data_IF_320366666611
#
_entry.id   IF_320366666611
#
_cell.length_a   1.000
_cell.length_b   1.000
_cell.length_c   1.000
_cell.angle_alpha   90.00
_cell.angle_beta   90.00
_cell.angle_gamma   90.00
#
_symmetry.space_group_name_H-M   'P 1'
#
loop_
_entity.id
_entity.type
_entity.pdbx_description
1 polymer ?
#
# COMPACT_ATOMS: atom_id res chain seq x y z
N UNK A 1 -17.26 -16.06 12.80
CA UNK A 1 -16.69 -14.73 11.85
C UNK A 1 -15.95 -13.72 12.80
N UNK A 2 -16.96 -13.03 13.65
CA UNK A 2 -16.87 -11.89 14.17
C UNK A 2 -15.57 -12.25 15.20
N UNK A 3 -15.81 -13.05 15.76
CA UNK A 3 -14.58 -13.39 16.99
C UNK A 3 -13.49 -13.79 16.81
N UNK A 4 -13.65 -14.47 15.55
CA UNK A 4 -12.12 -15.29 15.35
C UNK A 4 -11.62 -14.14 14.17
N UNK A 5 -12.22 -13.06 13.70
CA UNK A 5 -11.48 -11.91 13.12
C UNK A 5 -10.48 -11.07 14.03
N UNK A 6 -11.49 -10.99 14.81
CA UNK A 6 -10.93 -9.93 16.66
C UNK A 6 -10.00 -10.58 17.24
N UNK A 7 -10.06 -12.00 17.19
CA UNK A 7 -8.51 -12.91 17.59
C UNK A 7 -7.62 -12.96 16.96
N UNK A 8 -7.56 -13.43 15.95
CA UNK A 8 -6.32 -13.28 14.82
C UNK A 8 -6.06 -12.13 14.38
N UNK A 9 -6.70 -10.98 14.15
CA UNK A 9 -6.07 -9.46 13.74
C UNK A 9 -5.52 -9.24 15.78
N UNK A 10 -6.11 -9.00 16.70
CA UNK A 10 -5.18 -8.84 17.58
C UNK A 10 -4.07 -9.63 18.15
N UNK A 11 -3.81 -10.70 17.69
CA UNK A 11 -2.58 -11.49 17.60
C UNK A 11 -1.43 -11.35 16.58
N UNK A 12 -2.38 -10.91 15.44
CA UNK A 12 -1.32 -10.32 14.50
C UNK A 12 -0.68 -8.84 14.74
N UNK A 13 -1.55 -8.17 14.97
CA UNK A 13 -0.56 -6.78 15.17
C UNK A 13 0.52 -6.96 16.42
N UNK A 14 -0.24 -7.20 17.42
CA UNK A 14 1.13 -7.83 18.15
C UNK A 14 2.61 -8.29 17.81
N UNK A 15 2.79 -8.86 16.79
CA UNK A 15 3.86 -8.27 15.91
C UNK A 15 4.76 -7.44 14.82
N UNK A 16 5.83 -7.64 15.92
CA UNK A 16 6.50 -6.03 15.09
C UNK A 16 7.17 -6.60 13.48
N UNK A 17 6.57 -6.16 12.68
CA UNK A 17 6.85 -6.42 10.73
C UNK A 17 7.04 -5.17 10.23
N UNK A 18 7.27 -3.94 10.79
CA UNK A 18 7.78 -2.74 10.56
C UNK A 18 9.10 -3.17 9.30
N UNK A 19 9.26 -2.47 8.16
CA UNK A 19 10.04 -2.67 7.44
C UNK A 19 10.96 -1.74 7.69
N UNK A 20 12.53 -1.82 6.60
CA UNK A 20 13.33 -0.75 7.00
C UNK A 20 13.99 -0.68 5.70
N UNK A 21 14.13 0.87 5.22
CA UNK A 21 14.25 1.40 3.97
C UNK A 21 15.93 0.52 3.74
N UNK A 22 16.73 1.09 4.76
CA UNK A 22 18.01 0.54 4.95
C UNK A 22 18.73 -0.54 4.55
N UNK A 23 17.87 -1.35 5.14
CA UNK A 23 18.16 -2.59 4.87
C UNK A 23 18.34 -3.47 3.20
N UNK A 24 19.24 -4.15 3.54
CA UNK A 24 19.23 -4.47 1.71
C UNK A 24 19.02 -6.16 2.06
N UNK A 25 18.54 -6.71 3.17
CA UNK A 25 17.42 -8.34 3.14
C UNK A 25 16.22 -7.93 2.76
N UNK A 26 16.17 -9.65 2.24
CA UNK A 26 14.54 -9.60 2.52
C UNK A 26 13.98 -11.08 3.06
N UNK A 27 13.07 -11.06 4.10
CA UNK A 27 12.32 -10.16 4.38
C UNK A 27 13.43 -8.58 5.05
N UNK A 28 13.05 -7.35 4.97
CA UNK A 28 13.93 -6.49 5.85
C UNK A 28 13.69 -6.31 7.19
N UNK A 29 13.31 -6.93 7.47
CA UNK A 29 13.29 -7.16 9.53
C UNK A 29 12.31 -8.05 9.83
N UNK A 30 12.84 -9.20 10.71
CA UNK A 30 13.03 -10.92 10.93
C UNK A 30 11.70 -10.53 11.70
N UNK A 31 10.69 -9.96 12.08
CA UNK A 31 9.65 -9.69 12.49
C UNK A 31 8.60 -10.00 11.27
N UNK A 32 8.66 -9.53 9.79
CA UNK A 32 8.16 -10.51 8.94
C UNK A 32 8.39 -11.93 8.63
N UNK A 33 9.59 -12.41 8.69
CA UNK A 33 9.48 -13.32 8.91
C UNK A 33 8.93 -14.45 9.61
N UNK A 34 8.56 -13.76 11.01
CA UNK A 34 7.72 -14.11 12.33
C UNK A 34 6.67 -14.48 11.92
N UNK A 35 5.84 -13.28 11.77
CA UNK A 35 4.58 -13.29 11.44
C UNK A 35 4.21 -14.43 10.41
N UNK A 36 4.97 -14.40 9.12
CA UNK A 36 4.94 -15.24 8.21
C UNK A 36 4.62 -17.15 8.67
N UNK A 37 5.86 -17.23 9.70
CA UNK A 37 5.95 -18.83 10.31
C UNK A 37 4.28 -18.88 11.21
N UNK A 38 3.56 -18.46 11.44
CA UNK A 38 2.57 -18.43 12.35
C UNK A 38 1.50 -18.38 11.30
N UNK A 39 1.04 -17.80 10.43
CA UNK A 39 0.56 -17.72 9.59
C UNK A 39 1.03 -18.92 8.06
N UNK A 40 1.46 -19.88 7.95
CA UNK A 40 1.99 -21.00 7.45
C UNK A 40 1.46 -22.18 8.64
N UNK A 41 1.76 -21.65 9.52
CA UNK A 41 1.20 -22.56 10.52
C UNK A 41 -0.78 -22.76 10.77
N UNK A 42 -0.81 -21.46 10.79
CA UNK A 42 -2.39 -21.38 10.70
C UNK A 42 -2.91 -21.72 9.62
N UNK A 43 -2.82 -21.28 8.41
CA UNK A 43 -3.55 -21.94 6.89
C UNK A 43 -3.19 -23.89 6.90
N UNK A 44 -2.04 -24.23 7.57
CA UNK A 44 -1.98 -25.66 7.61
C UNK A 44 -3.10 -26.21 8.66
N UNK A 45 -3.36 -25.63 10.09
CA UNK A 45 -4.13 -26.03 11.12
C UNK A 45 -5.73 -25.92 10.06
N UNK A 46 -5.95 -24.97 9.79
CA UNK A 46 -7.04 -24.49 8.48
C UNK A 46 -7.56 -25.34 7.55
N UNK A 47 -6.52 -26.51 7.48
CA UNK A 47 -6.60 -27.36 6.37
C UNK A 47 -6.16 -26.48 4.43
N UNK A 48 -5.45 -25.65 4.73
CA UNK A 48 -5.08 -25.37 3.17
C UNK A 48 -3.77 -26.47 2.64
N UNK A 49 -3.51 -26.31 1.45
CA UNK A 49 -2.92 -27.17 0.61
C UNK A 49 -1.69 -26.41 0.29
N UNK A 50 -0.77 -27.02 -0.14
CA UNK A 50 0.33 -26.38 -0.85
C UNK A 50 1.11 -24.95 -0.10
N UNK A 51 0.71 -25.17 1.49
CA UNK A 51 1.59 -24.43 2.27
C UNK A 51 3.06 -23.97 2.22
N UNK A 52 3.76 -23.57 1.75
CA UNK A 52 4.65 -22.67 1.61
C UNK A 52 5.20 -21.16 2.42
N UNK A 53 6.80 -20.78 2.84
CA UNK A 53 6.86 -20.02 3.17
C UNK A 53 8.60 -19.78 2.56
N UNK A 54 8.87 -19.24 1.94
CA UNK A 54 10.49 -19.06 0.66
C UNK A 54 11.23 -18.22 1.90
N UNK A 55 12.51 -18.68 1.42
CA UNK A 55 13.75 -17.95 2.13
C UNK A 55 13.66 -16.34 2.86
N UNK A 56 12.71 -15.93 1.53
CA UNK A 56 12.43 -13.85 1.48
C UNK A 56 10.94 -13.61 2.01
N UNK A 57 10.51 -14.57 2.60
CA UNK A 57 9.10 -14.41 3.27
C UNK A 57 7.83 -14.51 2.79
N UNK A 58 7.74 -14.87 1.41
CA UNK A 58 6.77 -14.93 0.77
C UNK A 58 6.24 -16.31 1.16
N UNK A 59 5.03 -15.95 1.60
CA UNK A 59 3.92 -17.02 1.76
C UNK A 59 2.84 -17.34 0.54
N UNK A 60 2.82 -18.63 0.66
CA UNK A 60 1.54 -19.14 -0.21
C UNK A 60 1.22 -20.23 0.20
N UNK A 61 -0.56 -20.48 -0.18
CA UNK A 61 -1.05 -21.28 -0.07
C UNK A 61 -2.25 -21.73 -0.99
N UNK A 62 -2.55 -22.81 -1.10
CA UNK A 62 -3.81 -23.22 -2.14
C UNK A 62 -5.13 -23.86 -1.34
N UNK A 63 -6.59 -23.05 -1.41
CA UNK A 63 -7.14 -23.51 -1.44
C UNK A 63 -7.90 -24.49 -2.62
N UNK A 64 -8.32 -25.74 -2.99
CA UNK A 64 -8.53 -26.75 -3.95
C UNK A 64 -10.32 -26.47 -3.78
N UNK A 65 -10.12 -26.42 -5.52
CA UNK A 65 -11.51 -26.27 -6.44
C UNK A 65 -12.31 -27.28 -5.71
N UNK A 66 -14.15 -27.11 -5.14
CA UNK A 66 -14.91 -27.66 -4.69
C UNK A 66 -15.75 -28.16 -5.97
N UNK A 67 -16.12 -27.39 -7.28
CA UNK A 67 -16.61 -27.59 -8.13
C UNK A 67 -15.69 -28.24 -9.60
N UNK A 68 -17.21 -28.68 -10.57
CA UNK A 68 -16.10 -30.07 -11.45
C UNK A 68 -16.35 -28.82 -12.84
N UNK A 69 -16.51 -27.67 -12.41
CA UNK A 69 -16.23 -26.20 -13.64
C UNK A 69 -15.14 -25.98 -13.69
N UNK A 70 -14.90 -25.56 -15.15
CA UNK A 70 -13.75 -24.98 -15.49
C UNK A 70 -13.55 -23.60 -14.92
N UNK A 71 -12.91 -23.27 -13.45
CA UNK A 71 -13.06 -21.90 -12.77
C UNK A 71 -11.66 -21.17 -13.14
N UNK A 72 -11.26 -19.91 -13.61
CA UNK A 72 -10.29 -19.65 -13.76
C UNK A 72 -9.55 -19.35 -12.08
N UNK A 73 -8.30 -19.74 -12.15
CA UNK A 73 -7.72 -19.34 -10.48
C UNK A 73 -7.51 -18.30 -10.26
N UNK A 74 -7.97 -17.84 -8.98
CA UNK A 74 -8.08 -16.54 -8.21
C UNK A 74 -7.18 -16.53 -7.30
N UNK A 75 -6.32 -15.45 -7.26
CA UNK A 75 -5.53 -15.23 -5.76
C UNK A 75 -6.21 -13.91 -4.93
N UNK A 76 -5.98 -14.25 -3.76
CA UNK A 76 -5.78 -12.71 -2.45
C UNK A 76 -4.58 -12.73 -1.93
N UNK A 77 -4.11 -11.31 -1.66
CA UNK A 77 -2.75 -10.90 -0.94
C UNK A 77 -3.19 -9.92 -0.13
N UNK A 78 -2.02 -9.92 0.63
CA UNK A 78 -2.10 -9.07 2.11
C UNK A 78 -0.53 -9.05 2.21
N UNK A 79 -0.68 -7.88 2.45
CA UNK A 79 0.95 -7.72 2.95
C UNK A 79 1.45 -7.92 4.55
N UNK A 80 2.72 -8.50 4.82
CA UNK A 80 3.35 -8.66 6.18
C UNK A 80 3.66 -7.76 6.92
N UNK A 81 4.53 -6.73 6.60
CA UNK A 81 4.51 -5.14 6.66
C UNK A 81 4.23 -4.59 7.19
N UNK A 82 4.83 -3.48 8.26
CA UNK A 82 4.00 -2.11 8.24
C UNK A 82 4.68 -0.54 8.18
N UNK A 83 3.83 0.10 7.50
CA UNK A 83 4.55 1.33 7.60
C UNK A 83 5.81 1.72 8.62
N UNK A 84 6.94 2.50 7.89
CA UNK A 84 8.29 2.96 8.42
C UNK A 84 8.20 4.49 9.51
N UNK A 85 6.41 5.18 9.01
CA UNK A 85 6.14 6.55 9.38
C UNK A 85 5.95 6.66 11.27
N UNK A 86 5.35 5.12 12.14
CA UNK A 86 5.10 5.40 13.10
C UNK A 86 5.53 4.07 13.58
N UNK A 87 6.45 3.45 14.64
CA UNK A 87 6.86 2.34 15.00
C UNK A 87 5.66 1.43 15.34
N UNK A 88 5.75 -0.15 14.60
CA UNK A 88 4.81 -0.96 15.21
C UNK A 88 5.21 -2.36 16.13
N UNK A 89 6.32 -1.41 17.12
CA UNK A 89 6.28 -2.25 18.19
C UNK A 89 5.88 -2.19 19.44
N UNK A 90 5.35 -3.21 20.03
CA UNK A 90 4.55 -3.29 21.43
C UNK A 90 3.10 -2.51 21.18
N UNK A 91 2.92 -3.08 20.05
CA UNK A 91 1.17 -2.56 19.59
C UNK A 91 0.14 -3.65 20.86
N UNK A 92 -0.39 -2.45 21.55
CA UNK A 92 -1.52 -2.25 22.22
C UNK A 92 -2.80 -2.16 21.63
N UNK A 93 -3.61 -2.96 21.09
CA UNK A 93 -4.97 -2.70 20.49
C UNK A 93 -5.96 -2.77 21.93
N UNK A 94 -6.67 -1.29 21.68
CA UNK A 94 -8.25 -1.15 22.21
C UNK A 94 -8.98 -1.56 21.46
N UNK A 95 -10.00 -2.38 21.75
CA UNK A 95 -11.50 -2.32 21.14
C UNK A 95 -12.29 -2.00 21.85
N UNK A 96 -13.31 -0.86 21.73
CA UNK A 96 -14.25 -0.23 21.70
C UNK A 96 -15.70 -0.41 20.92
N UNK A 97 -16.23 -1.59 21.56
CA UNK A 97 -17.66 -1.71 21.14
C UNK A 97 -18.71 -0.82 21.27
N UNK A 98 -19.85 -1.07 20.29
CA UNK A 98 -20.92 -0.15 20.31
C UNK A 98 -20.35 1.09 20.60
N UNK A 99 -19.62 1.82 19.70
CA UNK A 99 -18.59 3.23 19.66
C UNK A 99 -20.03 4.07 19.82
N UNK A 100 -20.06 5.21 20.51
CA UNK A 100 -21.25 5.95 20.18
C UNK A 100 -21.27 7.57 19.79
N UNK A 101 -20.15 8.04 19.03
CA UNK A 101 -20.00 8.80 18.22
C UNK A 101 -19.19 9.75 18.34
N UNK A 102 -18.45 9.43 19.56
CA UNK A 102 -17.91 10.60 20.46
C UNK A 102 -16.67 10.66 20.67
N UNK A 103 -15.40 11.36 21.41
CA UNK A 103 -13.87 11.32 21.71
C UNK A 103 -13.35 9.78 21.97
N UNK A 104 -12.73 9.31 21.62
CA UNK A 104 -12.07 8.54 22.22
C UNK A 104 -10.56 8.55 22.53
N UNK A 105 -10.47 8.31 23.99
CA UNK A 105 -8.98 8.80 24.94
C UNK A 105 -8.19 7.48 24.82
N UNK A 106 -7.10 7.58 23.58
CA UNK A 106 -6.40 6.60 23.16
C UNK A 106 -5.25 6.19 24.48
N UNK A 107 -4.90 7.50 25.05
CA UNK A 107 -3.62 7.81 26.08
C UNK A 107 -3.94 9.04 27.10
N UNK A 108 -4.36 8.56 27.47
CA UNK A 108 -4.34 10.09 28.99
C UNK A 108 -3.09 10.84 29.66
N UNK A 109 -2.03 9.85 29.54
CA UNK A 109 -0.76 10.43 30.10
C UNK A 109 0.16 11.38 28.74
N UNK A 110 -0.45 10.98 27.58
CA UNK A 110 0.15 11.95 26.41
C UNK A 110 -1.29 12.55 25.78
N UNK A 111 -1.83 12.30 26.59
CA UNK A 111 -3.11 13.57 26.27
C UNK A 111 -3.90 13.19 24.46
N UNK A 112 -3.49 11.81 24.17
CA UNK A 112 -3.94 11.53 22.46
C UNK A 112 -5.33 10.92 22.35
N UNK A 113 -6.20 11.61 21.69
CA UNK A 113 -8.15 11.66 21.78
C UNK A 113 -7.57 11.41 20.22
N UNK A 114 -8.29 10.40 19.77
CA UNK A 114 -9.05 10.27 18.23
C UNK A 114 -10.56 11.06 18.51
N UNK A 115 -10.81 12.01 17.71
CA UNK A 115 -11.90 13.01 17.76
C UNK A 115 -12.62 12.58 16.17
N UNK A 116 -14.03 12.80 16.25
CA UNK A 116 -14.67 13.14 15.39
C UNK A 116 -14.67 14.67 14.29
N UNK A 117 -14.37 15.15 15.66
CA UNK A 117 -13.86 16.65 14.99
C UNK A 117 -12.45 16.61 14.35
N UNK A 118 -11.40 15.87 14.41
CA UNK A 118 -10.15 16.19 13.71
C UNK A 118 -10.47 15.29 11.76
N UNK A 119 -11.47 13.74 13.08
CA UNK A 119 -11.95 12.68 11.94
C UNK A 119 -13.28 12.70 11.95
N UNK A 120 -13.81 13.44 10.95
CA UNK A 120 -15.30 13.59 10.34
C UNK A 120 -15.93 12.77 10.27
N UNK A 121 -14.91 11.55 9.53
CA UNK A 121 -15.43 10.08 9.32
C UNK A 121 -15.51 9.23 10.57
N UNK A 122 -15.34 9.01 11.49
CA UNK A 122 -15.27 8.35 12.68
C UNK A 122 -17.11 9.02 12.86
N UNK A 123 -18.13 9.54 12.20
CA UNK A 123 -19.12 9.41 12.34
C UNK A 123 -19.86 8.21 11.45
N UNK A 124 -19.68 7.90 10.32
CA UNK A 124 -19.89 6.56 9.94
C UNK A 124 -19.83 5.28 10.95
N UNK A 125 -19.15 5.53 11.65
CA UNK A 125 -18.70 4.14 12.09
C UNK A 125 -20.01 4.11 13.92
N UNK A 126 -20.91 4.86 13.98
CA UNK A 126 -21.42 5.09 15.31
C UNK A 126 -22.34 3.38 15.38
N UNK A 127 -21.86 3.03 16.50
CA UNK A 127 -22.90 1.76 17.08
C UNK A 127 -21.74 0.86 16.53
N UNK A 128 -20.65 0.54 15.55
CA UNK A 128 -19.48 -0.12 15.25
C UNK A 128 -18.82 -0.66 16.74
N UNK A 129 -18.08 -1.79 16.09
CA UNK A 129 -16.99 -1.86 17.38
C UNK A 129 -15.71 -1.46 16.29
N UNK A 130 -15.11 -0.99 16.93
CA UNK A 130 -13.48 -0.28 16.71
C UNK A 130 -12.49 -1.10 17.71
N UNK A 131 -11.56 -1.22 17.05
CA UNK A 131 -9.47 -1.59 17.12
C UNK A 131 -9.28 -0.33 16.90
N UNK A 132 -8.20 0.25 18.16
CA UNK A 132 -7.77 1.12 17.71
C UNK A 132 -6.09 0.67 18.42
N UNK A 133 -5.17 1.63 17.92
CA UNK A 133 -4.06 1.47 19.41
C UNK A 133 -3.63 2.16 20.69
N UNK A 134 -3.26 2.25 21.46
CA UNK A 134 -3.29 3.02 22.22
C UNK A 134 -2.59 4.11 22.36
N UNK A 135 -2.42 4.90 20.99
CA UNK A 135 -1.46 6.06 20.97
C UNK A 135 -0.31 6.31 20.84
N UNK A 136 0.76 5.16 21.23
CA UNK A 136 2.24 5.13 21.25
C UNK A 136 2.73 4.67 19.79
N UNK A 137 1.95 3.82 19.07
CA UNK A 137 2.48 3.13 17.99
C UNK A 137 1.17 3.26 16.74
N UNK A 138 1.65 2.95 15.23
CA UNK A 138 0.48 2.52 14.67
C UNK A 138 -0.22 1.12 15.36
N UNK A 139 -1.58 1.13 14.47
CA UNK A 139 -2.17 -0.38 14.72
C UNK A 139 -1.45 -1.33 13.51
N UNK A 140 -1.37 -1.21 12.83
CA UNK A 140 -0.93 -2.37 11.79
C UNK A 140 -2.12 -2.56 10.82
N UNK A 141 -3.26 -2.00 11.06
CA UNK A 141 -4.64 -2.36 9.99
C UNK A 141 -4.27 -2.45 8.66
N UNK A 142 -3.53 -1.73 8.28
CA UNK A 142 -2.52 -1.59 6.99
C UNK A 142 -1.08 -2.86 7.09
N UNK A 143 -1.44 -4.02 6.55
CA UNK A 143 -2.19 -4.72 6.01
C UNK A 143 -2.41 -6.18 6.75
N UNK A 144 -3.03 -5.88 8.48
CA UNK A 144 -2.90 -7.08 8.80
C UNK A 144 -4.59 -7.53 8.92
N UNK A 145 -5.18 -6.67 8.34
CA UNK A 145 -6.88 -6.72 8.14
C UNK A 145 -7.20 -7.85 7.14
N UNK A 146 -6.17 -6.84 6.18
CA UNK A 146 -6.39 -8.27 5.10
C UNK A 146 -5.79 -9.50 5.19
N UNK A 147 -4.83 -9.56 5.93
CA UNK A 147 -4.33 -10.74 6.26
C UNK A 147 -5.32 -11.68 7.02
N UNK A 148 -5.81 -10.82 8.00
CA UNK A 148 -6.73 -11.57 8.90
C UNK A 148 -7.93 -12.01 8.15
N UNK A 149 -8.56 -11.11 6.78
CA UNK A 149 -9.87 -11.50 6.41
C UNK A 149 -9.77 -12.46 5.60
N UNK A 150 -8.45 -12.78 4.65
CA UNK A 150 -8.36 -13.70 4.12
C UNK A 150 -8.33 -14.95 4.53
N UNK A 151 -7.13 -15.29 6.03
CA UNK A 151 -7.40 -16.29 6.74
C UNK A 151 -8.74 -16.78 7.51
N UNK A 152 -9.36 -16.05 7.41
CA UNK A 152 -10.70 -16.29 7.98
C UNK A 152 -11.83 -16.25 6.85
N UNK A 153 -12.02 -15.89 5.58
CA UNK A 153 -12.47 -16.49 4.15
C UNK A 153 -12.47 -17.49 4.28
N UNK A 154 -10.92 -17.91 3.96
CA UNK A 154 -10.69 -19.07 3.55
C UNK A 154 -10.62 -20.66 4.44
N UNK A 155 -10.95 -20.39 5.93
CA UNK A 155 -11.16 -20.82 7.27
C UNK A 155 -12.69 -21.67 6.96
N UNK A 156 -13.87 -19.95 6.43
CA UNK A 156 -15.06 -19.98 6.18
C UNK A 156 -15.46 -21.15 5.07
N UNK A 157 -14.94 -20.83 3.68
CA UNK A 157 -15.14 -21.79 2.93
C UNK A 157 -14.69 -23.26 2.79
N UNK A 158 -13.44 -24.00 3.18
CA UNK A 158 -13.42 -24.90 4.07
C UNK A 158 -14.40 -25.69 4.92
N UNK A 159 -15.18 -24.91 5.78
CA UNK A 159 -16.14 -25.14 6.72
C UNK A 159 -17.36 -25.18 6.24
N UNK A 160 -17.56 -24.40 4.82
CA UNK A 160 -18.52 -24.57 4.31
C UNK A 160 -18.92 -24.96 2.86
N UNK A 161 -18.54 -26.29 2.17
CA UNK A 161 -18.64 -26.72 1.34
C UNK A 161 -19.36 -26.48 0.26
N UNK A 162 -20.86 -26.42 0.80
CA UNK A 162 -21.96 -25.85 -0.39
C UNK A 162 -22.03 -24.53 -0.81
N UNK A 163 -20.76 -23.58 -0.67
CA UNK A 163 -20.47 -22.60 -1.05
C UNK A 163 -19.63 -23.28 -2.16
N UNK A 164 -19.86 -23.23 -3.65
CA UNK A 164 -18.99 -23.59 -4.52
C UNK A 164 -17.89 -22.45 -5.21
N UNK A 165 -16.54 -22.71 -5.68
CA UNK A 165 -15.86 -22.00 -6.27
C UNK A 165 -14.57 -22.67 -6.75
N UNK A 166 -13.86 -22.25 -7.49
CA UNK A 166 -13.01 -22.77 -7.84
C UNK A 166 -11.71 -22.62 -7.21
N UNK A 167 -10.62 -23.21 -8.43
CA UNK A 167 -9.22 -23.28 -6.84
C UNK A 167 -8.92 -21.50 -6.19
N UNK A 168 -9.01 -21.58 -5.72
CA UNK A 168 -8.07 -20.47 -4.51
C UNK A 168 -6.77 -20.33 -4.26
N UNK A 169 -6.13 -18.86 -4.73
CA UNK A 169 -4.43 -19.30 -4.26
C UNK A 169 -4.52 -17.81 -3.01
N UNK A 170 -3.65 -18.06 -2.12
CA UNK A 170 -3.31 -16.92 -1.16
C UNK A 170 -1.62 -16.74 -1.03
N UNK A 171 -1.40 -15.35 -1.00
CA UNK A 171 -0.27 -15.28 -0.85
C UNK A 171 -0.12 -13.91 0.36
N UNK A 172 1.00 -13.99 1.16
CA UNK A 172 1.37 -12.98 2.14
C UNK A 172 2.71 -12.60 1.49
N UNK A 173 3.02 -10.99 1.28
CA UNK A 173 4.05 -10.47 0.96
C UNK A 173 4.98 -9.35 2.10
N UNK A 174 6.05 -9.83 1.93
CA UNK A 174 7.16 -8.85 2.63
C UNK A 174 7.14 -7.55 1.65
N UNK A 175 7.95 -6.65 2.80
CA UNK A 175 8.08 -5.16 2.24
C UNK A 175 7.22 -4.17 1.68
N UNK A 176 6.12 -4.34 1.40
CA UNK A 176 5.27 -3.58 0.33
C UNK A 176 5.60 -2.15 0.78
N UNK A 177 5.14 -2.09 2.15
CA UNK A 177 5.65 -0.33 2.73
C UNK A 177 6.63 0.14 2.15
N UNK A 178 7.84 -0.30 1.95
CA UNK A 178 8.84 0.41 1.03
C UNK A 178 8.61 0.04 -0.55
N UNK A 179 7.70 -0.48 -1.03
CA UNK A 179 7.86 -0.66 -2.62
C UNK A 179 8.52 -1.61 -2.98
N UNK A 180 8.65 -2.76 -2.31
CA UNK A 180 9.36 -3.91 -2.71
C UNK A 180 8.82 -5.18 -2.81
N UNK A 181 7.89 -5.51 -2.13
CA UNK A 181 6.96 -6.71 -1.75
C UNK A 181 6.74 -7.63 -2.91
N UNK A 182 6.33 -7.16 -4.47
CA UNK A 182 6.76 -7.78 -5.46
C UNK A 182 7.75 -8.08 -6.10
N UNK A 183 8.89 -8.05 -5.77
CA UNK A 183 10.69 -7.68 -6.48
C UNK A 183 10.88 -9.29 -6.81
N UNK A 184 10.42 -10.28 -5.58
CA UNK A 184 10.73 -11.58 -5.93
C UNK A 184 9.47 -12.40 -5.81
N UNK A 185 8.26 -11.59 -6.03
CA UNK A 185 7.03 -12.71 -5.70
C UNK A 185 6.86 -13.60 -7.34
N UNK A 186 6.97 -14.97 -7.15
CA UNK A 186 6.88 -15.45 -8.45
C UNK A 186 5.30 -16.32 -8.62
N UNK A 187 4.94 -15.51 -9.81
CA UNK A 187 3.70 -14.86 -10.50
C UNK A 187 3.41 -16.78 -11.02
N UNK A 188 4.20 -17.44 -11.72
CA UNK A 188 4.36 -18.62 -12.26
C UNK A 188 3.90 -19.55 -11.06
N UNK A 189 4.74 -19.28 -10.02
CA UNK A 189 4.96 -20.03 -8.82
C UNK A 189 3.14 -19.99 -8.10
N UNK A 190 2.92 -18.99 -7.90
CA UNK A 190 1.77 -18.55 -7.57
C UNK A 190 0.45 -19.12 -7.99
N UNK A 191 0.57 -18.63 -9.87
CA UNK A 191 -0.57 -19.58 -10.57
C UNK A 191 -1.40 -19.35 -10.84
N UNK A 192 -1.76 -18.32 -10.02
CA UNK A 192 -3.53 -17.76 -10.61
C UNK A 192 -3.53 -16.80 -11.91
N UNK A 193 -4.58 -16.90 -12.26
CA UNK A 193 -4.71 -15.49 -13.52
C UNK A 193 -5.15 -14.40 -13.68
N UNK A 194 -6.01 -14.23 -12.43
CA UNK A 194 -6.25 -12.88 -11.43
C UNK A 194 -5.99 -13.23 -10.08
N UNK A 195 -5.62 -11.54 -9.51
CA UNK A 195 -5.87 -12.08 -8.08
C UNK A 195 -6.26 -10.34 -7.51
N UNK A 196 -6.41 -9.95 -6.21
CA UNK A 196 -6.63 -9.21 -5.37
C UNK A 196 -5.71 -8.74 -4.28
N UNK A 197 -5.51 -7.92 -4.05
CA UNK A 197 -5.19 -7.35 -2.99
C UNK A 197 -6.14 -6.46 -2.14
N UNK A 198 -6.29 -7.20 -0.44
CA UNK A 198 -6.90 -6.77 0.33
C UNK A 198 -6.46 -5.55 1.16
N UNK A 199 -5.79 -4.25 0.87
CA UNK A 199 -5.14 -3.56 1.32
C UNK A 199 -5.57 -2.03 1.23
N UNK A 200 -7.15 -1.72 0.74
CA UNK A 200 -7.67 -0.91 0.53
C UNK A 200 -7.70 -0.45 2.07
N UNK A 201 -8.60 0.91 1.95
CA UNK A 201 -8.73 1.78 3.03
C UNK A 201 -10.28 1.05 3.59
N UNK A 202 -11.40 2.13 3.37
CA UNK A 202 -12.58 2.55 3.92
C UNK A 202 -13.78 1.25 3.22
N UNK A 203 -14.85 0.94 4.02
CA UNK A 203 -15.61 -0.19 3.58
C UNK A 203 -16.45 0.80 1.80
N UNK A 204 -15.98 -0.28 0.92
CA UNK A 204 -16.45 -0.24 -0.37
C UNK A 204 -15.37 0.45 -1.15
N UNK A 205 -14.16 0.43 -0.55
CA UNK A 205 -13.20 0.91 -1.45
C UNK A 205 -12.82 -0.30 -2.58
N UNK A 206 -12.71 0.56 -4.07
CA UNK A 206 -12.24 -0.30 -4.87
C UNK A 206 -11.44 0.07 -6.64
N UNK A 207 -10.18 -0.51 -6.19
CA UNK A 207 -9.06 0.23 -7.03
C UNK A 207 -8.36 -0.59 -7.75
N UNK A 208 -8.61 -0.09 -9.12
CA UNK A 208 -7.89 -0.56 -9.82
C UNK A 208 -6.74 0.66 -10.90
N UNK A 209 -6.29 1.82 -10.23
CA UNK A 209 -5.74 2.39 -10.83
C UNK A 209 -4.94 3.00 -9.73
N UNK A 210 -3.82 3.55 -10.10
CA UNK A 210 -2.62 3.86 -9.27
C UNK A 210 -1.90 5.00 -9.85
N UNK A 211 -0.86 5.87 -9.74
CA UNK A 211 -0.24 6.80 -10.33
C UNK A 211 0.72 5.79 -11.08
N UNK A 212 1.60 6.19 -12.23
CA UNK A 212 2.71 6.04 -12.33
C UNK A 212 3.76 7.43 -12.00
N UNK A 213 4.86 6.35 -11.26
CA UNK A 213 5.56 6.58 -10.66
C UNK A 213 7.06 6.62 -10.54
N UNK A 214 7.75 7.75 -10.60
CA UNK A 214 9.61 8.07 -10.68
C UNK A 214 10.12 8.83 -9.56
N UNK A 215 11.03 8.32 -9.04
CA UNK A 215 11.86 9.21 -8.33
C UNK A 215 12.72 10.03 -8.97
N UNK A 216 13.50 11.04 -8.82
CA UNK A 216 14.08 12.13 -9.62
C UNK A 216 15.60 12.51 -8.31
N UNK A 217 16.90 12.00 -8.82
CA UNK A 217 17.87 12.26 -7.70
C UNK A 217 18.64 13.42 -8.41
N UNK A 218 18.74 14.50 -8.20
CA UNK A 218 19.83 15.29 -8.39
C UNK A 218 20.73 16.09 -7.47
N UNK A 219 22.22 15.99 -8.14
CA UNK A 219 23.14 16.18 -7.58
C UNK A 219 23.65 17.60 -8.05
N UNK A 220 23.95 18.63 -7.21
CA UNK A 220 24.40 20.13 -7.70
C UNK A 220 25.69 20.11 -7.09
N UNK A 221 26.69 20.26 -7.81
CA UNK A 221 28.38 20.72 -7.23
C UNK A 221 28.46 21.95 -7.79
N UNK A 222 28.68 22.15 -6.88
CA UNK A 222 29.32 24.01 -6.62
C UNK A 222 30.80 24.23 -6.94
N UNK A 223 31.11 25.36 -6.37
CA UNK A 223 32.89 25.61 -6.62
C UNK A 223 32.53 26.65 -5.67
N UNK A 224 32.99 26.46 -4.18
CA UNK A 224 33.31 27.00 -2.54
C UNK A 224 34.93 27.59 -3.22
N UNK A 225 34.89 29.30 -2.32
CA UNK A 225 35.80 29.82 -2.64
C UNK A 225 35.40 30.74 -1.41
N UNK A 226 36.91 31.20 -0.63
CA UNK A 226 36.32 32.30 0.36
C UNK A 226 35.72 33.63 0.00
N UNK A 227 34.16 33.62 0.91
CA UNK A 227 33.21 34.57 0.56
C UNK A 227 33.98 36.67 0.17
N UNK A 228 35.21 36.85 0.50
CA UNK A 228 35.46 37.95 0.51
C UNK A 228 36.62 37.77 -0.66
N UNK A 229 36.46 37.12 -1.80
CA UNK A 229 37.17 36.99 -3.45
C UNK A 229 36.44 36.28 -4.11
N UNK A 230 35.32 35.39 -3.55
CA UNK A 230 34.21 34.95 -4.88
C UNK A 230 33.58 35.58 -5.16
N UNK A 231 34.07 36.62 -6.16
CA UNK A 231 33.05 37.59 -7.03
C UNK A 231 34.19 36.66 -8.39
N UNK A 232 32.89 36.53 -9.12
CA UNK A 232 33.40 35.26 -10.50
C UNK A 232 33.76 34.09 -10.36
N UNK A 233 33.64 33.95 -9.26
CA UNK A 233 34.58 32.44 -8.72
C UNK A 233 33.57 31.18 -8.15
N UNK A 234 32.67 31.79 -7.18
CA UNK A 234 32.22 30.86 -6.17
C UNK A 234 30.84 30.76 -7.22
N UNK A 235 30.39 29.43 -7.37
CA UNK A 235 29.34 28.99 -8.01
C UNK A 235 28.89 27.94 -6.10
N UNK A 236 27.57 28.57 -5.81
CA UNK A 236 27.03 27.73 -4.45
C UNK A 236 26.22 27.03 -5.33
N UNK A 237 26.10 25.76 -4.84
CA UNK A 237 25.38 24.32 -5.08
C UNK A 237 23.89 24.01 -4.78
N UNK A 238 24.05 25.05 -3.28
CA UNK A 238 22.39 25.15 -2.88
C UNK A 238 21.71 26.26 -3.21
N UNK A 239 22.32 27.54 -4.25
CA UNK A 239 21.65 28.45 -4.64
C UNK A 239 21.11 27.45 -6.24
N UNK A 240 21.98 26.68 -6.26
CA UNK A 240 20.99 25.90 -8.14
C UNK A 240 20.20 25.50 -7.47
N UNK A 241 19.92 24.54 -6.54
CA UNK A 241 18.98 23.90 -6.09
C UNK A 241 18.08 24.57 -6.17
N UNK A 242 18.05 25.82 -5.50
CA UNK A 242 16.73 26.79 -5.22
C UNK A 242 16.33 27.19 -6.46
N UNK A 243 17.47 26.97 -7.42
CA UNK A 243 16.34 27.78 -8.95
C UNK A 243 16.44 26.73 -9.79
N UNK A 244 16.89 25.10 -9.42
CA UNK A 244 16.07 23.82 -9.65
C UNK A 244 14.74 24.02 -9.22
N UNK A 245 14.28 24.16 -7.95
CA UNK A 245 13.39 24.48 -7.59
C UNK A 245 11.83 25.72 -7.96
N UNK A 246 12.49 26.90 -8.25
CA UNK A 246 11.87 27.87 -8.61
C UNK A 246 11.35 27.34 -10.26
N UNK A 247 11.91 26.48 -10.88
CA UNK A 247 11.44 26.04 -11.99
C UNK A 247 10.28 25.07 -12.03
N UNK A 248 9.98 23.89 -11.30
CA UNK A 248 9.38 23.71 -10.96
C UNK A 248 7.51 24.09 -10.50
N UNK A 249 6.40 24.30 -11.25
CA UNK A 249 5.07 24.84 -11.18
C UNK A 249 5.22 24.27 -9.42
N UNK A 250 4.33 25.48 -9.16
CA UNK A 250 4.18 25.98 -7.49
C UNK A 250 2.98 25.63 -7.26
N UNK A 251 1.69 25.17 -8.07
CA UNK A 251 0.14 24.45 -8.16
C UNK A 251 0.59 23.24 -8.37
N UNK A 252 1.92 22.20 -8.59
CA UNK A 252 1.89 21.05 -9.17
C UNK A 252 2.61 20.41 -7.90
N UNK A 253 2.33 20.25 -6.86
CA UNK A 253 2.80 20.12 -5.47
C UNK A 253 1.94 19.48 -4.75
N UNK A 254 2.20 18.02 -4.25
CA UNK A 254 0.63 17.27 -3.34
C UNK A 254 0.02 18.60 -2.85
N UNK A 255 0.07 19.27 -1.65
CA UNK A 255 -0.28 20.46 -0.88
C UNK A 255 -1.15 20.84 -1.57
N UNK A 256 -1.24 21.06 -2.94
CA UNK A 256 -2.40 22.07 -3.80
C UNK A 256 -2.85 20.97 -4.90
N UNK A 257 -2.55 19.46 -5.10
CA UNK A 257 -3.35 18.47 -5.91
C UNK A 257 -4.36 17.52 -5.42
N UNK A 258 -5.40 16.80 -6.00
CA UNK A 258 -6.14 16.45 -5.72
C UNK A 258 -6.74 15.68 -6.77
N UNK A 259 -7.63 14.23 -6.46
CA UNK A 259 -8.12 13.56 -7.30
C UNK A 259 -7.46 13.14 -8.50
N UNK A 260 -7.22 13.03 -9.46
CA UNK A 260 -6.35 12.62 -11.07
C UNK A 260 -5.20 13.52 -11.02
N UNK A 261 -5.01 14.84 -10.51
CA UNK A 261 -3.65 15.54 -10.53
C UNK A 261 -2.98 15.34 -10.42
N UNK A 262 -1.69 15.12 -11.04
CA UNK A 262 -0.73 14.58 -11.11
C UNK A 262 0.20 16.27 -9.93
N UNK A 263 1.87 15.56 -9.89
CA UNK A 263 2.61 16.21 -8.84
C UNK A 263 4.09 16.04 -8.76
N UNK A 264 4.95 17.40 -8.57
CA UNK A 264 6.41 17.05 -8.21
C UNK A 264 6.60 17.56 -6.50
N UNK A 265 6.98 16.20 -6.71
CA UNK A 265 7.22 16.67 -4.85
C UNK A 265 8.81 16.41 -4.13
N UNK A 266 8.90 17.43 -3.34
CA UNK A 266 10.30 18.01 -3.42
C UNK A 266 10.35 16.82 -1.82
N UNK A 267 11.05 16.24 -1.90
CA UNK A 267 11.54 15.16 -0.18
C UNK A 267 12.10 15.25 0.31
N UNK A 268 13.59 15.91 -0.07
CA UNK A 268 14.61 16.40 0.74
C UNK A 268 15.66 17.07 -0.24
N UNK A 269 16.15 18.11 0.31
CA UNK A 269 17.33 19.01 -0.33
C UNK A 269 18.14 19.50 0.91
N UNK A 270 19.43 18.60 0.88
CA UNK A 270 20.46 18.80 1.70
C UNK A 270 21.75 19.19 0.81
N UNK A 271 22.82 20.25 2.05
CA UNK A 271 24.22 20.38 1.13
C UNK A 271 24.48 21.77 1.56
N UNK A 272 25.75 22.05 0.89
CA UNK A 272 26.35 23.54 1.18
C UNK A 272 26.52 24.25 0.44
N UNK A 273 27.83 24.89 -0.52
CA UNK A 273 28.49 25.97 -1.04
C UNK A 273 28.86 24.75 -2.05
N UNK A 274 29.66 23.50 -1.62
CA UNK A 274 30.30 22.95 -2.60
C UNK A 274 29.58 21.78 -3.37
N UNK A 275 28.45 20.89 -2.35
CA UNK A 275 27.19 20.31 -3.11
C UNK A 275 26.08 20.02 -2.48
N UNK A 276 24.88 19.77 -3.22
CA UNK A 276 23.64 20.24 -2.80
C UNK A 276 23.12 18.70 -3.51
N UNK A 277 22.31 18.12 -2.54
CA UNK A 277 21.04 16.72 -3.18
C UNK A 277 19.88 17.00 -3.15
N UNK A 278 19.02 17.43 -4.17
CA UNK A 278 17.68 17.00 -4.25
C UNK A 278 17.10 15.72 -4.32
N UNK A 279 16.27 15.27 -3.65
CA UNK A 279 15.26 14.08 -4.60
C UNK A 279 13.87 14.46 -4.16
N UNK A 280 13.11 14.22 -5.36
CA UNK A 280 12.21 14.43 -5.76
C UNK A 280 11.08 13.14 -6.43
N UNK A 281 10.32 13.38 -5.81
CA UNK A 281 8.85 12.32 -6.32
C UNK A 281 8.34 12.49 -7.66
N UNK A 282 7.91 11.99 -8.63
CA UNK A 282 7.32 12.51 -9.63
C UNK A 282 5.61 11.27 -9.99
N UNK A 283 4.71 12.11 -10.06
CA UNK A 283 3.53 11.05 -10.38
C UNK A 283 2.39 11.89 -11.05
N UNK A 284 1.87 11.12 -11.75
CA UNK A 284 0.72 11.20 -12.78
C UNK A 284 -0.46 9.90 -12.93
N UNK A 285 -1.59 9.99 -13.36
CA UNK A 285 -2.26 8.73 -13.50
C UNK A 285 -2.04 8.87 -14.89
N UNK A 286 -2.17 9.88 -15.86
CA UNK A 286 -2.09 9.96 -17.50
C UNK A 286 -0.36 9.84 -17.93
N UNK A 287 -0.40 8.56 -18.35
CA UNK A 287 0.90 7.94 -18.79
C UNK A 287 1.76 9.12 -19.77
N UNK A 288 0.95 9.98 -20.57
CA UNK A 288 1.93 10.88 -21.21
C UNK A 288 2.09 12.12 -20.30
N UNK A 289 1.66 12.70 -19.88
CA UNK A 289 1.89 13.70 -18.29
C UNK A 289 3.15 13.09 -17.94
N UNK A 290 2.90 11.98 -17.33
CA UNK A 290 3.60 11.28 -16.41
C UNK A 290 5.27 11.98 -17.33
N UNK A 291 5.46 11.65 -18.79
CA UNK A 291 6.61 11.50 -19.31
C UNK A 291 6.77 13.08 -19.46
N UNK A 292 6.22 13.65 -20.29
CA UNK A 292 6.38 15.22 -19.79
C UNK A 292 6.69 15.76 -18.79
N UNK A 293 6.20 15.24 -17.46
CA UNK A 293 6.91 15.89 -16.21
C UNK A 293 8.44 15.38 -16.39
N UNK A 294 8.65 14.28 -16.40
CA UNK A 294 10.10 13.61 -16.72
C UNK A 294 10.86 14.36 -17.36
N UNK A 295 10.48 14.37 -18.59
CA UNK A 295 11.00 15.38 -19.75
C UNK A 295 11.47 17.34 -19.03
N UNK A 296 9.95 17.28 -18.06
CA UNK A 296 10.31 18.82 -17.74
C UNK A 296 11.99 18.69 -16.83
N UNK A 297 12.04 18.03 -15.56
CA UNK A 297 12.80 17.67 -14.73
C UNK A 297 14.03 18.13 -15.57
N UNK A 298 14.18 16.95 -16.75
CA UNK A 298 15.40 16.93 -17.45
C UNK A 298 15.48 17.82 -18.13
N UNK A 299 15.08 18.81 -18.57
CA UNK A 299 14.99 19.99 -19.51
C UNK A 299 15.92 21.24 -18.37
N UNK A 300 15.27 20.94 -17.19
CA UNK A 300 16.00 22.13 -15.88
C UNK A 300 16.60 21.59 -15.98
N UNK A 301 16.97 20.56 -15.39
CA UNK A 301 18.40 20.12 -15.47
C UNK A 301 19.85 20.20 -16.17
N UNK A 302 19.59 20.07 -17.49
CA UNK A 302 20.58 20.54 -18.53
C UNK A 302 20.29 22.08 -18.78
N UNK A 303 19.61 22.83 -18.73
CA UNK A 303 19.44 24.04 -18.43
C UNK A 303 20.54 24.80 -17.66
N UNK A 304 20.47 24.58 -16.67
CA UNK A 304 21.28 24.66 -15.35
C UNK A 304 22.68 23.96 -15.44
N UNK A 305 22.72 23.04 -15.72
CA UNK A 305 24.13 22.54 -16.39
C UNK A 305 24.84 23.57 -17.76
N UNK A 306 23.97 23.92 -18.68
CA UNK A 306 24.52 24.66 -19.82
C UNK A 306 24.83 26.34 -18.93
N UNK A 307 24.03 26.45 -18.38
CA UNK A 307 24.22 28.01 -17.34
C UNK A 307 25.76 27.92 -16.59
N UNK A 308 25.61 26.90 -15.57
CA UNK A 308 27.08 26.59 -14.75
C UNK A 308 28.01 25.93 -15.12
N UNK A 309 28.26 24.94 -16.05
CA UNK A 309 29.46 24.27 -16.76
C UNK A 309 28.92 22.70 -16.43
N UNK A 310 29.73 21.86 -17.10
CA UNK A 310 29.53 20.83 -17.36
C UNK A 310 29.73 19.90 -16.24
N UNK A 311 28.97 18.90 -16.06
CA UNK A 311 29.03 18.26 -14.54
C UNK A 311 28.69 19.07 -13.41
N UNK A 312 28.16 20.36 -13.40
CA UNK A 312 27.56 21.22 -12.35
C UNK A 312 25.94 20.30 -11.67
N UNK A 313 25.57 19.77 -12.74
CA UNK A 313 24.00 19.42 -12.55
C UNK A 313 24.12 17.73 -12.61
N UNK A 314 24.00 16.64 -12.14
CA UNK A 314 24.09 15.28 -11.89
C UNK A 314 21.82 15.05 -11.84
N UNK A 315 21.81 14.32 -13.20
CA UNK A 315 19.99 13.52 -12.67
C UNK A 315 20.31 12.54 -12.70
N UNK A 316 19.64 11.64 -11.79
CA UNK A 316 19.13 10.19 -11.98
C UNK A 316 17.94 10.08 -12.06
N UNK A 317 17.15 9.64 -13.10
CA UNK A 317 15.77 9.25 -12.81
C UNK A 317 15.53 8.00 -13.21
N UNK A 318 14.49 7.62 -12.19
CA UNK A 318 14.13 6.01 -12.05
C UNK A 318 12.65 5.71 -11.81
N UNK A 319 12.29 4.95 -12.81
CA UNK A 319 10.78 4.99 -12.74
C UNK A 319 10.52 3.79 -11.59
N UNK A 320 9.35 4.16 -10.99
CA UNK A 320 9.17 3.12 -9.91
C UNK A 320 8.05 1.82 -10.18
N UNK A 321 7.08 2.48 -10.78
CA UNK A 321 5.73 1.69 -10.94
C UNK A 321 4.89 2.56 -11.79
N UNK A 322 3.94 1.83 -12.29
CA UNK A 322 2.98 2.54 -14.25
C UNK A 322 1.51 2.47 -13.49
N UNK A 323 0.46 2.92 -13.28
CA UNK A 323 -1.01 2.89 -13.33
C UNK A 323 -1.09 1.38 -13.73
N UNK A 324 -1.76 0.36 -13.09
CA UNK A 324 -2.06 -0.56 -12.71
C UNK A 324 -3.35 -0.77 -14.22
N UNK A 325 -4.11 0.12 -14.45
CA UNK A 325 -5.37 0.59 -15.16
C UNK A 325 -5.07 -0.53 -16.26
N UNK A 326 -3.79 -0.09 -17.01
CA UNK A 326 -3.57 -0.90 -18.75
C UNK A 326 -3.64 -1.61 -18.75
N UNK A 327 -3.19 -2.95 -17.81
CA UNK A 327 -3.32 -4.56 -17.29
C UNK A 327 -4.32 -4.84 -17.14
N UNK A 328 -5.22 -3.97 -16.06
CA UNK A 328 -6.41 -4.41 -15.66
C UNK A 328 -7.81 -4.07 -16.33
N UNK A 329 -7.77 -2.99 -17.22
CA UNK A 329 -8.79 -2.70 -18.41
C UNK A 329 -9.07 -3.53 -19.50
N UNK A 330 -8.07 -4.38 -19.98
CA UNK A 330 -8.33 -5.37 -21.04
C UNK A 330 -8.87 -7.04 -20.19
N UNK A 331 -8.74 -6.69 -18.74
CA UNK A 331 -9.97 -7.80 -17.73
C UNK A 331 -10.95 -7.20 -17.05
N UNK A 332 -11.46 -6.13 -17.22
CA UNK A 332 -12.06 -5.23 -16.16
C UNK A 332 -13.75 -6.09 -15.59
N UNK A 333 -13.47 -7.02 -16.12
CA UNK A 333 -14.36 -8.33 -15.53
C UNK A 333 -14.28 -9.00 -14.00
N UNK A 334 -13.18 -8.59 -13.69
CA UNK A 334 -12.64 -9.31 -12.36
C UNK A 334 -13.16 -7.65 -11.35
N UNK A 335 -12.75 -6.42 -11.85
CA UNK A 335 -13.54 -5.44 -11.28
C UNK A 335 -14.97 -5.16 -11.19
N UNK A 336 -15.48 -5.55 -12.23
CA UNK A 336 -17.57 -5.86 -12.57
C UNK A 336 -17.59 -6.95 -11.37
N UNK A 337 -16.53 -8.19 -10.83
CA UNK A 337 -16.89 -9.36 -9.93
C UNK A 337 -17.27 -8.60 -8.55
N UNK A 338 -16.00 -7.81 -8.69
CA UNK A 338 -15.91 -7.97 -6.95
C UNK A 338 -16.96 -6.32 -6.86
N UNK A 339 -17.47 -5.20 -7.61
CA UNK A 339 -18.70 -4.45 -7.86
C UNK A 339 -19.78 -5.71 -7.37
N UNK A 340 -20.37 -6.47 -8.17
CA UNK A 340 -21.18 -7.26 -8.37
C UNK A 340 -21.37 -7.91 -6.69
N UNK A 341 -20.12 -8.47 -6.34
CA UNK A 341 -19.98 -9.19 -4.94
C UNK A 341 -20.30 -8.25 -3.48
N UNK A 342 -19.72 -7.02 -3.74
CA UNK A 342 -20.01 -5.83 -2.90
C UNK A 342 -20.99 -5.18 -2.90
N UNK A 343 -22.38 -5.07 -4.05
CA UNK A 343 -23.64 -5.07 -3.82
C UNK A 343 -24.65 -6.38 -3.42
N UNK A 344 -23.91 -7.25 -3.74
CA UNK A 344 -24.91 -8.19 -3.42
C UNK A 344 -25.19 -8.34 -1.55
N UNK A 345 -24.07 -7.57 -1.35
CA UNK A 345 -24.01 -7.61 0.09
C UNK A 345 -24.41 -6.56 0.67
N UNK A 346 -24.78 -5.60 0.35
CA UNK A 346 -25.45 -4.17 0.52
C UNK A 346 -24.39 -3.20 0.79
N UNK A 347 -23.23 -3.34 0.11
CA UNK A 347 -22.43 -2.53 -0.42
C UNK A 347 -22.06 -1.63 -1.45
N UNK A 348 -22.13 -0.11 -1.27
CA UNK A 348 -21.86 0.58 -2.77
C UNK A 348 -20.28 0.32 -2.73
N UNK A 349 -19.79 0.04 -4.24
CA UNK A 349 -18.50 0.05 -4.82
C UNK A 349 -17.93 1.55 -4.25
N UNK A 350 -16.73 2.28 -3.80
CA UNK A 350 -16.54 3.54 -4.66
C UNK A 350 -15.19 3.07 -4.82
N UNK A 351 -15.32 3.50 -6.37
CA UNK A 351 -14.58 3.38 -7.80
C UNK A 351 -13.33 4.05 -7.18
N UNK A 352 -11.94 4.11 -6.48
CA UNK A 352 -11.34 5.51 -6.77
C UNK A 352 -9.64 5.35 -7.24
N UNK A 353 -9.14 5.94 -7.40
CA UNK A 353 -7.49 5.96 -8.02
C UNK A 353 -7.23 6.00 -6.89
N UNK A 354 -5.71 4.73 -6.65
CA UNK A 354 -4.78 5.13 -5.19
C UNK A 354 -3.76 6.14 -5.97
N UNK A 355 -4.00 7.49 -4.75
CA UNK A 355 -2.35 8.37 -5.16
C UNK A 355 -1.18 7.85 -4.61
N UNK A 356 -1.03 6.95 -5.06
CA UNK A 356 0.34 5.91 -4.55
C UNK A 356 0.32 4.81 -5.30
N UNK A 357 1.13 3.50 -5.01
CA UNK A 357 1.03 2.52 -5.59
C UNK A 357 0.76 1.41 -4.41
N UNK A 358 0.62 -0.12 -4.85
CA UNK A 358 0.40 -1.18 -3.86
C UNK A 358 1.37 -2.24 -4.50
N UNK A 359 1.43 -3.06 -3.98
CA UNK A 359 1.93 -4.72 -4.84
C UNK A 359 0.91 -4.59 -6.16
N UNK A 360 0.00 -4.89 -5.81
CA UNK A 360 -1.25 -4.35 -6.82
C UNK A 360 -0.91 -4.09 -8.43
N UNK A 361 -0.18 -3.09 -8.20
CA UNK A 361 0.37 -2.00 -9.17
C UNK A 361 1.60 -2.83 -9.83
N UNK A 362 2.13 -3.66 -9.45
CA UNK A 362 3.57 -4.25 -9.90
C UNK A 362 3.56 -5.38 -10.24
N UNK A 363 2.41 -6.06 -9.18
CA UNK A 363 2.33 -7.34 -9.97
C UNK A 363 1.37 -7.59 -11.02
N UNK A 364 0.39 -6.64 -11.52
CA UNK A 364 -0.33 -6.23 -12.61
C UNK A 364 0.53 -6.47 -14.21
N UNK A 365 1.75 -5.42 -13.85
CA UNK A 365 2.74 -5.33 -14.89
C UNK A 365 3.63 -6.58 -15.00
N UNK A 366 3.82 -7.60 -13.61
CA UNK A 366 4.48 -8.62 -13.80
C UNK A 366 3.28 -10.25 -14.50
N UNK A 367 2.06 -9.75 -14.91
CA UNK A 367 1.34 -10.41 -15.90
C UNK A 367 0.49 -10.83 -14.64
N UNK A 368 0.42 -10.68 -13.57
CA UNK A 368 -1.21 -11.18 -13.09
C UNK A 368 -1.78 -9.60 -12.41
N UNK A 369 -3.15 -8.94 -13.39
CA UNK A 369 -3.66 -8.27 -12.64
C UNK A 369 -4.45 -8.32 -11.65
N UNK A 370 -4.24 -7.24 -10.73
CA UNK A 370 -4.65 -7.49 -9.10
C UNK A 370 -5.38 -5.99 -8.92
N UNK A 371 -6.53 -5.96 -9.07
CA UNK A 371 -7.18 -4.47 -8.32
C UNK A 371 -6.86 -4.98 -6.67
N UNK A 372 -7.40 -3.81 -6.54
CA UNK A 372 -7.29 -3.59 -4.49
C UNK A 372 -8.49 -3.57 -4.11
N UNK A 373 -9.09 -4.23 -2.84
CA UNK A 373 -10.61 -4.08 -2.22
C UNK A 373 -10.13 -3.69 -1.02
N UNK A 374 -10.76 -3.09 -0.18
CA UNK A 374 -10.88 -2.57 1.06
C UNK A 374 -10.28 -3.25 1.87
N UNK A 375 -9.81 -3.28 2.91
CA UNK A 375 -8.91 -3.92 4.01
C UNK A 375 -10.00 -3.39 5.76
N UNK A 376 -11.09 -2.06 5.67
CA UNK A 376 -12.18 -1.68 6.11
C UNK A 376 -11.18 -0.89 7.59
N UNK A 377 -9.79 -0.68 7.31
CA UNK A 377 -9.55 0.49 7.89
C UNK A 377 -9.17 1.95 7.17
N UNK A 378 -8.51 2.68 8.38
CA UNK A 378 -9.00 4.46 8.65
C UNK A 378 -7.67 5.15 9.08
N UNK A 379 -7.17 6.12 8.90
CA UNK A 379 -6.07 7.00 9.58
C UNK A 379 -4.34 5.81 9.39
N UNK A 380 -4.24 4.79 8.04
CA UNK A 380 -2.97 3.99 8.39
C UNK A 380 -1.66 5.10 8.50
N UNK A 381 -0.71 4.80 8.45
CA UNK A 381 0.45 5.25 8.92
C UNK A 381 0.59 5.69 10.80
N UNK A 382 -0.18 5.85 11.38
CA UNK A 382 -0.17 6.86 12.41
C UNK A 382 -0.73 6.47 13.15
N UNK A 383 -0.39 7.09 14.62
CA UNK A 383 -1.24 6.59 15.87
C UNK A 383 -2.83 6.88 16.16
N UNK A 384 -3.45 7.51 15.25
CA UNK A 384 -5.34 7.38 14.67
C UNK A 384 -5.90 6.45 14.30
N UNK A 385 -4.65 5.63 13.41
CA UNK A 385 -5.34 4.38 13.21
C UNK A 385 -6.06 3.40 13.90
N UNK A 386 -7.60 3.19 12.82
CA UNK A 386 -8.47 2.23 13.20
C UNK A 386 -9.01 1.25 11.93
N UNK A 387 -9.89 0.17 12.98
CA UNK A 387 -10.59 -0.45 11.86
C UNK A 387 -11.86 -0.98 12.52
N UNK A 388 -12.82 -0.82 11.75
CA UNK A 388 -14.10 -1.20 12.51
C UNK A 388 -14.43 -3.19 12.01
N UNK A 389 -14.54 -3.47 12.81
CA UNK A 389 -14.72 -4.89 12.99
C UNK A 389 -15.93 -5.20 12.20
N UNK A 390 -16.87 -4.93 11.95
CA UNK A 390 -17.61 -4.65 10.86
C UNK A 390 -17.43 -4.41 9.54
N UNK A 391 -16.29 -3.83 8.90
CA UNK A 391 -16.19 -3.43 8.07
C UNK A 391 -15.09 -4.74 7.56
N UNK A 392 -14.15 -5.18 8.65
CA UNK A 392 -13.82 -6.47 8.57
C UNK A 392 -14.17 -7.75 8.06
N UNK A 393 -15.12 -7.89 8.76
CA UNK A 393 -16.33 -8.84 8.47
C UNK A 393 -16.92 -8.60 7.21
N UNK A 394 -17.21 -7.50 6.20
CA UNK A 394 -17.75 -7.12 5.36
C UNK A 394 -16.65 -7.64 4.34
N UNK A 395 -15.19 -6.87 4.18
CA UNK A 395 -14.45 -7.39 3.63
C UNK A 395 -14.03 -9.04 3.41
N UNK A 396 -14.00 -9.57 4.48
CA UNK A 396 -14.32 -11.26 4.44
C UNK A 396 -14.98 -12.09 3.74
N UNK A 397 -16.75 -10.97 3.91
CA UNK A 397 -18.20 -11.95 3.26
C UNK A 397 -17.96 -11.34 1.81
N UNK A 398 -17.00 -10.49 1.25
CA UNK A 398 -17.11 -10.02 -0.17
C UNK A 398 -15.47 -10.99 -0.43
N UNK A 399 -15.09 -11.48 -0.61
CA UNK A 399 -13.88 -12.53 -0.55
C UNK A 399 -15.06 -13.95 -0.95
N UNK A 400 -15.55 -14.13 -0.25
CA UNK A 400 -16.19 -15.22 -0.31
C UNK A 400 -16.92 -15.23 -1.39
N UNK A 401 -17.50 -14.10 -1.30
CA UNK A 401 -18.55 -13.60 -2.17
C UNK A 401 -18.09 -13.47 -4.16
N UNK A 402 -16.90 -13.02 -4.02
CA UNK A 402 -15.80 -13.07 -4.86
C UNK A 402 -15.45 -14.22 -5.73
N UNK A 403 -15.36 -15.18 -4.89
CA UNK A 403 -14.99 -16.64 -4.72
C UNK A 403 -16.52 -17.77 -5.61
N UNK A 404 -17.76 -17.36 -4.98
CA UNK A 404 -18.87 -18.35 -5.45
C UNK A 404 -18.88 -17.31 -6.85
N UNK A 405 -19.04 -16.05 -7.21
CA UNK A 405 -19.26 -15.41 -8.58
C UNK A 405 -18.42 -16.25 -9.61
N UNK A 406 -17.40 -16.13 -9.76
CA UNK A 406 -16.50 -17.13 -10.22
C UNK A 406 -16.72 -17.86 -10.56
N UNK A 407 -17.67 -19.01 -9.91
CA UNK A 407 -18.20 -19.96 -10.05
C UNK A 407 -19.24 -20.50 -11.01
N UNK A 408 -19.98 -19.11 -10.60
CA UNK A 408 -21.26 -19.33 -10.79
C UNK A 408 -21.28 -18.49 -12.67
N UNK A 409 -19.89 -17.49 -12.91
CA UNK A 409 -20.43 -17.11 -14.37
C UNK A 409 -19.58 -17.93 -15.43
N UNK A 410 -19.06 -19.21 -15.05
CA UNK A 410 -18.71 -20.07 -15.69
C UNK A 410 -20.04 -21.70 -16.09
#
# INVERSE_FOLDING_TARGET
>A
MKEELLKRFTKYVKVDTQSNEESKACPTTPGQMELANILVTELKEIGMQEVTVDEFGYVMATLSSNTTKEVPVIGFLAHLDTATDLTGKNVQPQVHENYDGKDIVLNKDLNVVLSPKQFPELADYNGKTLITTDGTTLLGADDKAGITEIMVAMNYLINHPEIKHGKIRVAFTPDEEIGRGPERFDVEAFGAKYAYTMDGGPLGELEYESFNAAGAKITFNGNSVHPGTAKNKMVNAVKMAMEFNAHIPKDEAPEYTEGYEGFYHLISLNGDVEQAKAYYIIRDFDHLKFVERKTHIASIAKELEEKYGEGSVELKLNDQYYNMREKIEPVKEIVDIVSAAMRNLDIEPKISPIRGGTDGAQLSYKGLPTPNIFGGGENFHGKFEYVALESMVKATEVIIEVARLFEEKE
#
